data_IF_035744275651
#
_entry.id   IF_035744275651
#
_cell.length_a   1.000
_cell.length_b   1.000
_cell.length_c   1.000
_cell.angle_alpha   90.00
_cell.angle_beta   90.00
_cell.angle_gamma   90.00
#
_symmetry.space_group_name_H-M   'P 1'
#
loop_
_entity.id
_entity.type
_entity.pdbx_description
1 polymer ?
#
# COMPACT_ATOMS: atom_id res chain seq x y z
N UNK A 1 9.84 4.45 8.42
CA UNK A 1 9.05 5.38 7.89
C UNK A 1 8.71 5.74 6.46
N UNK A 2 9.93 5.22 5.84
CA UNK A 2 9.73 4.51 5.01
C UNK A 2 8.12 3.92 3.60
N UNK A 3 7.67 2.96 4.60
CA UNK A 3 6.60 1.84 4.42
C UNK A 3 5.70 2.39 4.58
N UNK A 4 5.09 3.75 4.92
CA UNK A 4 3.46 4.66 5.09
C UNK A 4 3.47 5.40 4.16
N UNK A 5 4.72 5.87 3.64
CA UNK A 5 4.82 6.34 2.56
C UNK A 5 4.76 5.33 1.25
N UNK A 6 5.28 4.53 1.14
CA UNK A 6 5.17 3.44 -0.45
C UNK A 6 3.59 3.14 -0.27
N UNK A 7 3.20 2.48 1.04
CA UNK A 7 1.72 2.29 1.19
C UNK A 7 0.79 3.11 0.95
N UNK A 8 0.78 4.67 0.84
CA UNK A 8 -0.10 5.54 0.64
C UNK A 8 0.11 5.37 -1.06
N UNK A 9 1.36 5.59 -1.76
CA UNK A 9 1.24 5.65 -3.01
C UNK A 9 0.77 4.57 -3.45
N UNK A 10 1.09 3.14 -3.24
CA UNK A 10 0.44 1.96 -3.77
C UNK A 10 -1.08 2.05 -3.74
N UNK A 11 -1.74 2.31 -2.43
CA UNK A 11 -2.89 2.66 -2.16
C UNK A 11 -3.64 3.49 -2.97
N UNK A 12 -3.36 4.85 -3.20
CA UNK A 12 -4.08 5.93 -4.42
C UNK A 12 -3.39 5.45 -5.73
N UNK A 13 -2.64 4.09 -6.02
CA UNK A 13 -2.25 4.40 -7.37
C UNK A 13 -3.13 3.35 -7.90
N UNK A 14 -3.62 2.09 -6.57
CA UNK A 14 -4.84 0.82 -6.86
C UNK A 14 -5.63 1.69 -6.73
N UNK A 15 -6.09 2.61 -6.27
CA UNK A 15 -7.72 3.14 -6.20
C UNK A 15 -7.88 4.07 -7.48
N UNK A 16 -6.64 4.46 -7.98
CA UNK A 16 -7.27 5.07 -9.64
C UNK A 16 -7.61 4.44 -10.29
N UNK A 17 -7.45 2.95 -10.63
CA UNK A 17 -8.00 2.19 -11.19
C UNK A 17 -6.67 1.86 -12.76
N UNK A 18 -5.86 2.97 -13.28
CA UNK A 18 -4.90 2.82 -13.62
C UNK A 18 -3.62 2.28 -13.74
N UNK A 19 -3.41 1.80 -12.48
CA UNK A 19 -1.84 0.94 -11.95
C UNK A 19 -2.79 -0.33 -11.42
N UNK A 20 -2.04 -1.43 -11.82
CA UNK A 20 -2.19 -2.82 -11.53
C UNK A 20 -1.49 -3.41 -10.83
N UNK A 21 -1.27 -4.52 -9.64
CA UNK A 21 -0.26 -5.08 -9.24
C UNK A 21 0.16 -6.11 -10.51
N UNK A 22 1.54 -5.54 -10.77
CA UNK A 22 2.27 -5.98 -11.32
C UNK A 22 2.42 -7.59 -10.56
N UNK A 23 2.18 -8.52 -11.94
CA UNK A 23 1.80 -9.98 -11.43
C UNK A 23 0.51 -11.11 -11.13
N UNK A 24 -0.82 -9.93 -10.93
CA UNK A 24 -1.74 -9.80 -10.82
C UNK A 24 -2.46 -9.25 -12.45
N UNK A 25 -2.42 -8.42 -12.62
CA UNK A 25 -3.07 -7.28 -13.42
C UNK A 25 -4.14 -6.78 -12.52
N UNK A 26 -4.37 -7.30 -11.58
CA UNK A 26 -5.53 -6.51 -10.67
C UNK A 26 -5.25 -5.28 -10.03
N UNK A 27 -5.77 -4.00 -10.19
CA UNK A 27 -5.85 -2.79 -9.50
C UNK A 27 -6.77 -2.97 -8.01
N UNK A 28 -7.22 -4.21 -7.93
CA UNK A 28 -8.09 -4.09 -6.41
C UNK A 28 -6.91 -4.52 -5.54
N UNK A 29 -6.07 -5.94 -5.97
CA UNK A 29 -4.86 -5.91 -5.52
C UNK A 29 -3.67 -5.32 -5.04
N UNK A 30 -3.66 -4.29 -5.70
CA UNK A 30 -2.64 -3.27 -5.82
C UNK A 30 -2.79 -2.46 -4.39
N UNK A 31 -4.09 -2.26 -4.18
CA UNK A 31 -4.84 -1.04 -3.22
C UNK A 31 -5.09 -1.99 -2.51
N UNK A 32 -5.27 -3.41 -2.31
CA UNK A 32 -4.91 -4.36 -0.39
C UNK A 32 -3.73 -4.70 -0.27
N UNK A 33 -2.90 -4.13 -1.00
CA UNK A 33 -1.45 -4.77 -0.66
C UNK A 33 -1.18 -3.29 -0.15
N UNK A 34 -1.33 -2.44 -0.63
CA UNK A 34 -1.01 -1.21 -0.47
C UNK A 34 -1.26 -0.57 0.92
N UNK A 35 -3.16 -0.96 1.13
CA UNK A 35 -3.21 -1.26 2.65
C UNK A 35 -3.01 -1.66 3.32
N UNK A 36 -2.00 -3.13 3.55
CA UNK A 36 -1.56 -3.76 4.21
C UNK A 36 0.07 -3.49 4.54
N UNK A 37 0.60 -3.15 3.54
CA UNK A 37 1.59 -2.28 3.87
C UNK A 37 1.86 -0.91 4.61
N UNK A 38 0.47 -0.11 4.49
CA UNK A 38 0.40 1.18 5.34
C UNK A 38 -0.07 0.72 6.47
N UNK A 39 -1.26 0.05 7.18
CA UNK A 39 -1.08 -0.85 8.45
C UNK A 39 0.09 -1.29 9.00
N UNK A 40 1.00 -1.73 8.14
CA UNK A 40 2.21 -2.28 8.81
C UNK A 40 3.03 -1.52 9.53
N UNK A 41 3.27 -0.17 8.24
CA UNK A 41 3.90 0.84 8.71
C UNK A 41 3.33 1.56 9.89
N UNK A 42 2.35 1.55 10.20
CA UNK A 42 1.70 2.07 11.38
C UNK A 42 1.83 1.71 12.65
N UNK A 43 1.67 0.18 12.35
CA UNK A 43 1.96 -0.63 13.49
C UNK A 43 3.40 -1.00 13.60
N UNK A 44 4.60 -0.52 12.85
CA UNK A 44 6.14 -0.48 13.07
C UNK A 44 5.79 1.07 13.54
N UNK A 45 5.97 2.29 13.45
CA UNK A 45 5.96 3.15 13.86
C UNK A 45 5.40 3.37 15.91
N UNK A 46 4.61 2.77 15.91
CA UNK A 46 3.43 2.35 17.27
C UNK A 46 4.27 1.77 17.98
N UNK A 47 4.88 0.67 17.63
CA UNK A 47 5.69 -0.57 18.39
C UNK A 47 7.41 0.25 18.49
N UNK A 48 7.75 1.73 17.86
CA UNK A 48 8.87 2.09 17.96
C UNK A 48 9.33 3.38 18.51
N UNK A 49 7.61 3.82 18.95
CA UNK A 49 7.42 4.66 19.88
C UNK A 49 7.62 4.09 21.54
#
# INVERSE_FOLDING_TARGET
MWNIVIGVLMLLAGLSGRFSLIGTGSSKALAFFGAAILAWGIVQVVRRS
#
